data_IF_567013731712
#
_entry.id   IF_567013731712
#
_cell.length_a   1.000
_cell.length_b   1.000
_cell.length_c   1.000
_cell.angle_alpha   90.00
_cell.angle_beta   90.00
_cell.angle_gamma   90.00
#
_symmetry.space_group_name_H-M   'P 1'
#
loop_
_entity.id
_entity.type
_entity.pdbx_description
1 polymer ?
#
# COMPACT_ATOMS: atom_id res chain seq x y z
N UNK A 1 1.28 -13.68 7.08
CA UNK A 1 1.05 -13.56 8.73
C UNK A 1 2.25 -13.79 9.37
N UNK A 2 2.37 -12.69 10.40
CA UNK A 2 3.16 -12.90 11.22
C UNK A 2 3.39 -13.36 12.26
N UNK A 3 3.73 -14.75 13.01
CA UNK A 3 3.61 -15.23 13.89
C UNK A 3 4.59 -14.69 15.44
N UNK A 4 3.92 -14.32 16.57
CA UNK A 4 4.62 -14.05 18.00
C UNK A 4 3.73 -14.80 18.92
N UNK A 5 5.17 -14.98 19.50
CA UNK A 5 4.95 -16.17 20.73
C UNK A 5 4.56 -15.26 22.36
N UNK A 6 4.60 -14.26 21.85
CA UNK A 6 4.29 -12.77 22.96
C UNK A 6 2.31 -12.94 22.76
N UNK A 7 2.00 -12.54 24.19
CA UNK A 7 0.37 -12.42 24.52
C UNK A 7 0.39 -11.53 23.47
N UNK A 8 -0.77 -10.74 23.06
CA UNK A 8 -1.46 -10.24 22.05
C UNK A 8 -0.92 -8.41 22.59
N UNK A 9 -1.45 -8.07 24.10
CA UNK A 9 -0.98 -6.75 24.29
C UNK A 9 0.62 -6.76 24.79
N UNK A 10 1.40 -7.45 24.69
CA UNK A 10 2.93 -7.12 24.16
C UNK A 10 3.08 -7.02 23.03
N UNK A 11 2.46 -8.06 22.36
CA UNK A 11 2.84 -7.98 20.68
C UNK A 11 2.82 -6.69 20.17
N UNK A 12 1.55 -6.05 20.22
CA UNK A 12 1.08 -4.68 20.44
C UNK A 12 1.63 -4.11 21.07
N UNK A 13 2.25 -3.82 22.21
CA UNK A 13 3.26 -2.85 23.02
C UNK A 13 4.56 -2.94 21.88
N UNK A 14 5.05 -3.85 21.48
CA UNK A 14 6.77 -4.16 21.13
C UNK A 14 6.47 -3.98 19.56
N UNK A 15 5.25 -3.77 19.13
CA UNK A 15 5.31 -3.19 17.90
C UNK A 15 5.30 -2.01 17.39
N UNK A 16 4.17 -1.56 18.49
CA UNK A 16 4.22 0.56 18.50
C UNK A 16 5.73 1.07 18.75
N UNK A 17 6.30 0.32 19.91
CA UNK A 17 7.67 0.93 20.11
C UNK A 17 8.40 0.95 19.17
N UNK A 18 8.44 -0.52 18.29
CA UNK A 18 9.37 -0.21 16.65
C UNK A 18 9.06 0.69 15.71
N UNK A 19 7.61 0.75 15.89
CA UNK A 19 6.88 2.21 15.19
C UNK A 19 7.04 3.97 15.60
N UNK A 20 7.63 4.76 14.75
CA UNK A 20 7.72 5.60 14.94
C UNK A 20 6.37 6.29 14.67
N UNK A 21 5.96 7.14 16.08
CA UNK A 21 4.74 8.15 16.39
C UNK A 21 4.89 10.06 15.91
N UNK A 22 4.09 9.65 14.98
CA UNK A 22 4.69 11.40 14.59
C UNK A 22 5.31 11.81 13.87
N UNK A 23 5.57 13.54 14.07
CA UNK A 23 6.55 14.54 12.86
C UNK A 23 7.75 14.09 13.46
N UNK A 24 8.18 12.92 12.51
CA UNK A 24 9.76 12.40 12.91
C UNK A 24 10.18 12.52 11.91
N UNK A 25 11.25 13.86 11.11
CA UNK A 25 11.82 13.96 10.03
C UNK A 25 13.03 12.66 9.79
N UNK A 26 13.04 11.60 10.57
CA UNK A 26 14.01 10.71 10.03
C UNK A 26 13.44 9.86 8.80
N UNK A 27 14.40 9.71 7.55
CA UNK A 27 14.09 9.11 6.47
C UNK A 27 14.58 7.89 7.13
N UNK A 28 13.89 6.44 6.90
CA UNK A 28 14.42 4.95 6.50
C UNK A 28 13.75 4.66 7.78
N UNK A 29 12.62 5.12 8.11
CA UNK A 29 11.71 4.74 9.91
C UNK A 29 10.38 4.12 9.10
N UNK A 30 10.30 3.24 10.13
CA UNK A 30 8.47 2.81 9.67
C UNK A 30 7.55 3.45 10.45
N UNK A 31 6.82 4.21 9.86
CA UNK A 31 5.41 5.06 10.66
C UNK A 31 4.44 4.64 10.31
N UNK A 32 3.61 5.06 11.16
CA UNK A 32 1.86 4.38 11.29
C UNK A 32 1.38 4.44 12.43
N UNK A 33 -0.06 3.59 12.45
CA UNK A 33 -1.18 3.24 13.92
C UNK A 33 -0.51 2.06 13.92
N UNK A 34 -0.41 1.68 15.33
CA UNK A 34 -0.20 0.29 15.98
C UNK A 34 -1.54 0.19 17.19
N UNK A 35 -2.55 -0.11 16.63
CA UNK A 35 -3.96 -0.94 18.01
C UNK A 35 -4.16 -2.05 17.89
N UNK A 36 -4.67 -2.92 18.51
CA UNK A 36 -4.50 -4.31 18.47
C UNK A 36 -5.76 -4.96 17.39
N UNK A 37 -6.99 -3.95 17.10
CA UNK A 37 -7.91 -4.29 15.67
C UNK A 37 -7.38 -3.76 14.61
N UNK A 38 -6.66 -3.01 14.31
CA UNK A 38 -5.92 -2.13 13.54
C UNK A 38 -4.54 -1.88 13.32
N UNK A 39 -3.47 -2.20 12.62
CA UNK A 39 -2.86 -1.87 12.37
C UNK A 39 -2.08 -1.32 10.76
N UNK A 40 -1.95 -0.13 10.97
CA UNK A 40 -1.68 0.63 9.35
C UNK A 40 -0.06 0.97 9.45
N UNK A 41 0.73 0.28 8.42
CA UNK A 41 2.12 1.03 9.00
C UNK A 41 3.05 0.84 7.26
N UNK A 42 3.65 2.01 7.33
CA UNK A 42 4.72 2.23 5.89
C UNK A 42 5.97 2.85 6.02
N UNK A 43 7.05 2.57 5.40
CA UNK A 43 8.33 2.97 5.58
C UNK A 43 8.41 4.71 4.33
N UNK A 44 8.98 5.26 5.70
CA UNK A 44 9.01 6.30 5.28
C UNK A 44 10.77 6.25 4.08
N UNK A 45 10.55 6.67 2.96
CA UNK A 45 11.79 7.05 2.20
C UNK A 45 11.74 8.08 1.60
N UNK A 46 13.22 8.59 1.17
CA UNK A 46 13.29 10.00 0.81
C UNK A 46 12.45 10.25 -0.62
N UNK A 47 12.44 9.25 -1.18
CA UNK A 47 11.17 9.67 -2.08
C UNK A 47 10.10 9.79 -1.86
N UNK A 48 9.37 10.66 -1.98
CA UNK A 48 7.89 11.02 -2.32
C UNK A 48 6.96 9.70 -3.07
N UNK A 49 6.29 8.93 -2.71
CA UNK A 49 5.92 7.90 -3.68
C UNK A 49 4.56 7.97 -3.17
N UNK A 50 3.22 7.59 -3.99
CA UNK A 50 2.20 7.57 -2.98
C UNK A 50 1.62 6.28 -3.77
N UNK A 51 2.36 5.52 -4.68
CA UNK A 51 2.08 4.07 -4.82
C UNK A 51 2.68 3.09 -3.68
N UNK A 52 3.47 3.86 -2.79
CA UNK A 52 4.64 2.76 -2.00
C UNK A 52 3.17 1.80 -1.10
N UNK A 53 3.57 0.38 -0.78
CA UNK A 53 3.03 -0.21 -0.08
C UNK A 53 2.87 0.01 1.46
N UNK A 54 1.43 0.05 1.93
CA UNK A 54 0.88 0.51 3.34
C UNK A 54 0.89 -1.55 3.65
N UNK A 55 1.46 -2.04 5.02
CA UNK A 55 0.91 -2.86 5.50
C UNK A 55 -0.01 -2.47 6.21
N UNK A 56 -1.37 -3.63 5.76
CA UNK A 56 -2.48 -3.19 6.84
C UNK A 56 -2.99 -4.87 7.17
N UNK A 57 -3.43 -4.18 8.47
CA UNK A 57 -3.49 -5.41 9.15
C UNK A 57 -4.32 -5.71 10.71
N UNK A 58 -4.51 -6.58 11.43
CA UNK A 58 -4.62 -6.73 12.70
C UNK A 58 -4.68 -7.75 13.40
N UNK A 59 -4.35 -7.54 14.83
CA UNK A 59 -4.03 -9.23 15.29
C UNK A 59 -5.00 -9.99 15.72
N UNK A 60 -4.79 -11.16 15.52
CA UNK A 60 -5.60 -12.35 16.18
C UNK A 60 -4.62 -13.41 16.88
N UNK A 61 -5.36 -13.73 18.23
CA UNK A 61 -5.09 -14.38 19.47
C UNK A 61 -4.78 -15.83 18.91
N UNK A 62 -3.99 -17.10 19.59
CA UNK A 62 -3.55 -18.25 19.04
C UNK A 62 -3.53 -18.97 20.04
N UNK A 63 -3.34 -20.34 20.18
CA UNK A 63 -2.85 -20.87 21.53
C UNK A 63 -1.68 -20.84 21.42
N UNK A 64 -0.63 -20.40 21.24
CA UNK A 64 0.95 -20.14 21.50
C UNK A 64 1.04 -18.83 21.65
N UNK A 65 0.07 -17.84 21.81
CA UNK A 65 0.38 -16.45 21.86
C UNK A 65 -0.48 -15.31 21.09
N UNK A 66 0.05 -14.88 19.85
CA UNK A 66 -1.16 -14.38 18.98
C UNK A 66 -0.24 -14.08 17.31
N UNK A 67 -0.74 -13.81 16.44
CA UNK A 67 -0.21 -13.47 15.44
C UNK A 67 -1.17 -12.33 14.71
N UNK A 68 -0.29 -11.32 13.87
CA UNK A 68 -0.56 -10.46 12.75
C UNK A 68 -0.87 -10.40 11.94
N UNK A 69 -2.47 -10.76 11.28
CA UNK A 69 -2.52 -10.87 9.94
C UNK A 69 -3.09 -9.45 8.99
N UNK A 70 -2.61 -9.57 7.90
CA UNK A 70 -2.58 -8.46 6.72
C UNK A 70 -1.94 -8.40 5.69
N UNK A 71 -1.99 -7.80 5.01
CA UNK A 71 -1.40 -7.84 3.83
C UNK A 71 -0.92 -6.30 2.94
N UNK A 72 0.03 -6.22 2.04
CA UNK A 72 0.44 -4.87 1.43
C UNK A 72 -0.14 -4.31 0.55
N UNK A 73 -0.77 -3.40 0.57
CA UNK A 73 -1.63 -2.72 -0.20
C UNK A 73 -0.96 -1.50 -0.65
N UNK A 74 -1.56 -0.50 -1.71
CA UNK A 74 -0.92 0.92 -1.94
C UNK A 74 -2.65 1.53 -0.64
N UNK A 75 -2.14 2.84 -0.47
CA UNK A 75 -3.19 4.02 0.25
C UNK A 75 -4.47 3.62 -0.46
N UNK A 76 -5.44 3.81 0.03
CA UNK A 76 -6.92 3.55 -0.74
C UNK A 76 -7.60 3.99 -1.36
N UNK A 77 -6.77 5.86 -0.83
CA UNK A 77 -7.19 7.11 -2.18
C UNK A 77 -6.33 6.59 -3.31
N UNK A 78 -5.16 6.22 -3.34
CA UNK A 78 -4.41 6.18 -4.41
C UNK A 78 -5.61 4.80 -5.53
N UNK A 79 -5.98 4.19 -5.03
CA UNK A 79 -6.19 2.65 -5.19
C UNK A 79 -8.01 3.27 -6.03
N UNK A 80 -8.87 3.99 -5.20
CA UNK A 80 -9.98 5.26 -6.05
C UNK A 80 -9.80 5.84 -6.83
N UNK A 81 -8.59 6.46 -6.80
CA UNK A 81 -8.21 7.58 -7.65
C UNK A 81 -7.96 7.16 -8.85
N UNK A 82 -7.19 5.62 -9.43
CA UNK A 82 -6.71 4.74 -10.38
C UNK A 82 -8.00 4.27 -10.93
N UNK A 83 -9.11 3.75 -10.06
CA UNK A 83 -10.14 3.24 -11.03
C UNK A 83 -10.98 4.07 -11.25
N UNK A 84 -11.13 5.37 -10.52
CA UNK A 84 -11.62 6.57 -11.04
C UNK A 84 -11.26 7.21 -12.93
N UNK A 85 -10.00 7.31 -12.01
CA UNK A 85 -9.17 7.54 -13.78
C UNK A 85 -9.18 6.57 -14.85
N UNK A 86 -9.12 5.36 -14.51
CA UNK A 86 -9.05 4.69 -15.51
C UNK A 86 -10.65 4.32 -16.19
N UNK A 87 -11.09 4.47 -15.16
CA UNK A 87 -12.86 4.62 -15.20
C UNK A 87 -13.18 5.60 -16.49
N UNK A 88 -12.82 6.87 -16.13
CA UNK A 88 -13.06 8.08 -17.16
C UNK A 88 -12.29 7.56 -18.37
N UNK A 89 -10.99 7.33 -18.55
CA UNK A 89 -10.09 7.29 -19.81
C UNK A 89 -11.24 5.87 -21.00
N UNK A 90 -11.83 5.25 -19.95
CA UNK A 90 -12.46 4.05 -20.73
C UNK A 90 -13.77 4.21 -21.48
N UNK A 91 -14.19 4.89 -20.41
CA UNK A 91 -15.44 5.85 -21.14
C UNK A 91 -15.45 6.78 -22.33
N UNK A 92 -14.32 7.31 -22.03
CA UNK A 92 -14.07 8.51 -22.63
C UNK A 92 -13.49 7.92 -24.13
N UNK A 93 -12.58 6.57 -24.01
CA UNK A 93 -12.64 6.02 -25.26
C UNK A 93 -13.82 5.32 -26.17
N UNK A 94 -14.46 4.83 -24.90
CA UNK A 94 -15.81 4.28 -25.51
C UNK A 94 -16.30 5.15 -26.28
N UNK A 95 -17.04 6.20 -25.71
CA UNK A 95 -18.27 7.35 -26.57
C UNK A 95 -17.50 7.90 -27.64
N UNK A 96 -15.70 8.02 -27.76
CA UNK A 96 -15.54 8.44 -28.72
C UNK A 96 -15.39 7.58 -30.09
N UNK A 97 -15.46 5.91 -29.93
CA UNK A 97 -14.99 5.32 -30.60
C UNK A 97 -16.86 5.28 -31.15
N UNK A 98 -17.56 5.13 -30.56
CA UNK A 98 -18.87 5.02 -30.75
C UNK A 98 -19.99 5.79 -31.33
N UNK A 99 -19.69 7.18 -31.05
CA UNK A 99 -19.84 8.33 -31.56
C UNK A 99 -19.22 8.29 -32.81
N UNK A 100 -18.08 8.41 -32.65
CA UNK A 100 -17.08 8.86 -34.23
C UNK A 100 -17.00 7.84 -34.98
N UNK A 101 -16.62 7.18 -34.58
CA UNK A 101 -16.77 5.77 -35.57
C UNK A 101 -18.45 5.50 -36.29
N UNK A 102 -19.76 5.80 -35.52
CA UNK A 102 -20.49 5.97 -36.45
C UNK A 102 -20.87 6.99 -37.59
N UNK A 103 -19.79 7.88 -37.09
CA UNK A 103 -20.24 9.13 -38.48
C UNK A 103 -19.30 8.95 -39.30
N UNK A 104 -17.88 8.99 -39.57
CA UNK A 104 -16.80 7.89 -40.37
C UNK A 104 -15.79 7.40 -39.07
N UNK A 105 -15.63 5.97 -39.40
CA UNK A 105 -14.59 4.96 -39.20
C UNK A 105 -13.28 5.47 -39.48
N UNK A 106 -13.16 6.52 -40.03
CA UNK A 106 -11.69 7.16 -40.43
C UNK A 106 -11.32 8.35 -38.93
N UNK A 107 -12.07 8.71 -38.20
CA UNK A 107 -12.74 9.34 -36.86
C UNK A 107 -11.93 8.15 -35.87
N UNK A 108 -11.92 6.89 -35.38
CA UNK A 108 -11.56 6.11 -34.74
C UNK A 108 -10.00 6.31 -34.16
N UNK A 109 -9.01 6.67 -35.05
CA UNK A 109 -7.91 6.68 -34.10
C UNK A 109 -8.13 8.18 -32.84
N UNK A 110 -9.12 8.89 -33.03
CA UNK A 110 -9.78 10.40 -32.08
C UNK A 110 -9.73 9.33 -30.45
N UNK A 111 -10.10 7.76 -30.55
CA UNK A 111 -9.67 7.27 -29.75
C UNK A 111 -8.48 7.38 -28.83
N UNK A 112 -7.36 7.11 -29.84
CA UNK A 112 -5.88 6.94 -29.23
C UNK A 112 -5.43 7.32 -27.92
N UNK A 113 -5.89 8.68 -27.73
CA UNK A 113 -4.90 9.55 -26.59
C UNK A 113 -6.10 8.70 -24.90
N UNK A 114 -7.12 8.64 -25.04
CA UNK A 114 -7.95 7.46 -24.02
C UNK A 114 -7.16 6.44 -23.82
N UNK A 115 -7.02 5.96 -24.76
CA UNK A 115 -5.88 4.73 -24.55
C UNK A 115 -4.70 4.85 -24.43
N UNK A 116 -4.20 5.60 -24.38
CA UNK A 116 -2.06 6.03 -24.22
C UNK A 116 -2.23 6.36 -22.67
N UNK A 117 -3.69 7.49 -22.32
CA UNK A 117 -3.70 8.04 -21.00
C UNK A 117 -3.97 6.65 -19.95
N UNK A 118 -4.39 5.63 -20.27
CA UNK A 118 -4.86 4.72 -19.46
C UNK A 118 -3.18 3.62 -19.16
N UNK A 119 -2.69 3.49 -20.48
CA UNK A 119 -1.26 2.86 -20.31
C UNK A 119 -0.56 3.48 -19.21
N UNK A 120 -0.62 5.08 -19.71
CA UNK A 120 0.26 6.21 -18.81
C UNK A 120 0.24 5.84 -17.70
N UNK A 121 -0.90 5.38 -17.21
CA UNK A 121 -1.47 5.66 -15.58
C UNK A 121 -1.16 4.03 -15.01
N UNK A 122 -1.07 3.13 -15.64
CA UNK A 122 -0.34 1.99 -15.54
C UNK A 122 0.70 1.72 -15.38
N UNK A 123 1.52 2.17 -15.93
CA UNK A 123 3.09 2.61 -15.99
C UNK A 123 3.81 3.08 -15.07
N UNK A 124 2.60 4.26 -14.59
CA UNK A 124 2.71 5.10 -13.52
C UNK A 124 2.79 4.75 -12.63
N UNK A 125 2.08 3.72 -12.34
CA UNK A 125 1.70 2.71 -11.05
C UNK A 125 2.72 1.49 -10.95
N UNK A 126 2.69 1.18 -11.85
CA UNK A 126 3.89 0.00 -11.88
C UNK A 126 5.62 0.37 -11.71
N UNK A 127 5.63 1.24 -12.13
CA UNK A 127 7.06 2.35 -11.93
C UNK A 127 6.84 2.66 -10.27
N UNK A 128 6.01 3.13 -9.81
CA UNK A 128 5.80 3.44 -8.46
C UNK A 128 6.06 2.49 -7.25
N UNK A 129 5.35 0.89 -7.79
CA UNK A 129 5.71 -0.31 -7.15
C UNK A 129 6.98 -0.76 -6.96
N UNK A 130 7.56 -0.11 -8.59
CA UNK A 130 9.10 -0.92 -9.01
C UNK A 130 9.85 0.14 -7.83
N UNK A 131 10.01 1.19 -7.96
CA UNK A 131 10.61 2.03 -6.91
C UNK A 131 10.55 2.14 -5.08
N UNK A 132 9.34 1.32 -4.83
CA UNK A 132 8.96 0.86 -3.87
C UNK A 132 8.89 -0.82 -3.17
N UNK A 133 10.08 -1.50 -4.44
CA UNK A 133 9.77 -2.93 -3.98
C UNK A 133 10.57 -3.54 -2.87
N UNK A 134 11.31 -2.48 -2.49
CA UNK A 134 12.01 -3.18 -1.26
C UNK A 134 11.36 -2.90 -0.12
N UNK A 135 10.43 -2.04 -0.11
CA UNK A 135 9.84 -1.59 1.22
C UNK A 135 8.72 -2.74 1.63
N UNK A 136 8.27 -3.37 1.33
CA UNK A 136 7.63 -4.98 1.65
C UNK A 136 8.21 -5.44 2.68
N UNK A 137 9.77 -5.37 1.86
CA UNK A 137 11.08 -6.64 2.93
C UNK A 137 11.79 -6.19 4.24
N UNK A 138 11.80 -4.83 3.90
CA UNK A 138 12.09 -3.88 5.26
C UNK A 138 10.97 -3.86 6.25
N UNK A 139 9.76 -3.25 6.35
CA UNK A 139 8.75 -3.87 6.77
C UNK A 139 8.71 -5.06 7.58
N UNK A 140 8.25 -5.76 6.90
CA UNK A 140 8.17 -7.42 7.25
C UNK A 140 9.22 -7.79 8.02
N UNK A 141 10.54 -7.23 8.19
CA UNK A 141 11.57 -7.72 9.05
C UNK A 141 11.51 -6.48 10.36
N UNK A 142 11.13 -5.65 10.28
CA UNK A 142 11.27 -4.85 11.62
C UNK A 142 9.66 -5.56 12.34
N UNK A 143 8.63 -5.81 11.76
CA UNK A 143 7.47 -6.29 12.37
C UNK A 143 7.78 -7.82 12.62
N UNK A 144 8.79 -8.68 11.82
CA UNK A 144 9.08 -10.00 12.72
C UNK A 144 10.11 -10.05 13.88
N UNK A 145 10.97 -8.45 13.54
CA UNK A 145 11.71 -9.08 14.74
C UNK A 145 11.09 -8.48 16.25
N UNK A 146 10.04 -6.84 15.69
CA UNK A 146 9.46 -6.73 17.19
C UNK A 146 8.31 -8.02 17.90
N UNK A 147 7.95 -8.70 16.93
CA UNK A 147 7.40 -9.56 17.36
C UNK A 147 7.74 -10.79 18.33
N UNK A 148 9.10 -10.91 17.62
CA UNK A 148 9.83 -11.74 18.38
C UNK A 148 10.95 -11.65 19.42
N UNK A 149 11.25 -10.16 19.52
CA UNK A 149 11.92 -9.25 20.81
C UNK A 149 11.35 -9.70 22.14
N UNK A 150 11.47 -11.06 22.83
CA UNK A 150 11.28 -10.59 24.58
C UNK A 150 12.08 -9.01 24.72
N UNK A 151 11.07 -7.87 25.14
CA UNK A 151 11.61 -6.97 25.64
C UNK A 151 12.06 -7.44 26.79
N UNK A 152 12.84 -7.23 27.81
CA UNK A 152 13.34 -7.76 28.80
C UNK A 152 13.24 -6.30 29.52
N UNK A 153 12.48 -5.59 30.02
CA UNK A 153 12.95 -4.45 30.54
C UNK A 153 14.30 -4.41 31.15
N UNK A 154 15.45 -3.35 31.22
CA UNK A 154 16.16 -3.80 32.09
C UNK A 154 15.83 -2.80 33.54
#
# INVERSE_FOLDING_TARGET
>A
MFPSPLPRAQAVQNLRAATARGNITATGTIVGSVEAARVNLYHRSALRNSFKPHFRGHFVDTAQGCALHGRFAPPALVHAFMVFWLGFCVLGTTISVVQLGRMDPMLIPAALPGVLMAAFGIGLVRLGQHLSANDPAILSRVIRQALQSHHTEP
#
